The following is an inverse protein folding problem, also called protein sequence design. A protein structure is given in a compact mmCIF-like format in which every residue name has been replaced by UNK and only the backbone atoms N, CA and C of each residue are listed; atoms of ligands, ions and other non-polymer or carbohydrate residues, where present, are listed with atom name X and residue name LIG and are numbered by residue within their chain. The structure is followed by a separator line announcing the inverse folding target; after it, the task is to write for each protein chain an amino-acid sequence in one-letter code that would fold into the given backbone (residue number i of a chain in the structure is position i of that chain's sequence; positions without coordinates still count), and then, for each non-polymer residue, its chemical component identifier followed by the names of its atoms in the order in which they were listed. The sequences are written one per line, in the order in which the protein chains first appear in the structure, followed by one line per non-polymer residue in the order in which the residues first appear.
data_IF_104762985455
#
_entry.id   IF_104762985455
#
_cell.length_a   1.000
_cell.length_b   1.000
_cell.length_c   1.000
_cell.angle_alpha   90.00
_cell.angle_beta   90.00
_cell.angle_gamma   90.00
#
_symmetry.space_group_name_H-M   'P 1'
#
loop_
_entity.id
_entity.type
_entity.pdbx_description
1 polymer ?
#
# COMPACT_ATOMS: atom_id res chain seq x y z
N UNK A 1 -9.46 3.09 26.94
CA UNK A 1 -8.17 4.00 26.11
C UNK A 1 -6.51 3.20 26.91
N UNK A 2 -5.30 2.41 26.38
CA UNK A 2 -4.37 2.18 26.45
C UNK A 2 -3.82 3.47 26.89
N UNK A 3 -3.03 3.56 27.69
CA UNK A 3 -2.07 4.87 27.94
C UNK A 3 -0.51 4.13 28.56
N UNK A 4 0.12 5.04 27.47
CA UNK A 4 1.72 4.92 27.52
C UNK A 4 2.65 5.81 28.48
N UNK A 5 3.32 5.92 29.03
CA UNK A 5 4.07 6.33 29.96
C UNK A 5 5.47 5.93 30.89
N UNK A 6 6.36 6.52 30.27
CA UNK A 6 7.53 5.77 31.53
C UNK A 6 7.61 4.41 31.34
N UNK A 7 7.75 4.34 30.78
CA UNK A 7 8.03 2.35 30.22
C UNK A 7 6.92 1.65 31.16
N UNK A 8 5.38 1.79 30.89
CA UNK A 8 4.74 1.51 31.13
C UNK A 8 3.26 1.46 30.36
N UNK A 9 2.74 0.45 29.92
CA UNK A 9 1.09 0.37 29.51
C UNK A 9 -0.01 0.24 30.42
N UNK A 10 -1.07 1.08 30.86
CA UNK A 10 -1.57 0.97 31.96
C UNK A 10 -1.13 0.47 33.85
N UNK A 11 -0.11 1.53 33.55
CA UNK A 11 0.87 1.01 34.51
C UNK A 11 1.49 -0.27 35.45
N UNK A 12 1.57 -1.18 34.05
CA UNK A 12 2.39 -2.64 33.87
C UNK A 12 3.17 -2.05 33.40
N UNK A 13 4.70 -2.11 34.10
CA UNK A 13 5.66 -1.52 33.99
C UNK A 13 6.84 -2.33 33.89
N UNK A 14 7.59 -2.55 33.18
CA UNK A 14 8.67 -3.25 31.79
C UNK A 14 9.98 -3.23 33.32
N UNK A 15 10.33 -4.27 33.63
CA UNK A 15 11.54 -4.83 34.11
C UNK A 15 11.08 -5.41 35.28
N UNK A 16 10.00 -4.89 35.76
CA UNK A 16 9.52 -5.48 37.18
C UNK A 16 9.25 -7.35 37.27
N UNK A 17 9.59 -7.64 38.11
CA UNK A 17 9.75 -9.08 38.54
C UNK A 17 8.35 -10.16 38.08
N UNK A 18 8.45 -11.08 37.95
CA UNK A 18 6.70 -11.80 37.75
C UNK A 18 6.57 -12.17 39.31
N UNK A 19 7.05 -12.52 40.07
CA UNK A 19 6.67 -12.41 41.60
C UNK A 19 6.38 -11.09 42.42
N UNK A 20 6.32 -9.76 41.76
CA UNK A 20 5.34 -8.49 42.44
C UNK A 20 4.32 -7.86 41.52
N UNK A 21 3.83 -8.95 40.42
CA UNK A 21 2.73 -8.90 39.73
C UNK A 21 1.14 -9.46 40.34
N UNK A 22 0.16 -8.91 40.72
CA UNK A 22 -0.96 -9.63 41.28
C UNK A 22 -1.52 -10.88 40.39
N UNK A 23 -2.21 -11.71 40.50
CA UNK A 23 -2.67 -13.08 39.87
C UNK A 23 -3.67 -12.07 38.54
N UNK A 24 -4.35 -10.77 38.92
CA UNK A 24 -5.35 -10.58 38.02
C UNK A 24 -4.64 -9.33 37.03
N UNK A 25 -3.74 -8.90 37.17
CA UNK A 25 -2.90 -8.43 36.08
C UNK A 25 -1.98 -9.53 35.35
N UNK A 26 -1.64 -10.58 36.04
CA UNK A 26 -0.83 -11.35 35.26
C UNK A 26 -1.67 -12.47 34.37
N UNK A 27 -3.12 -12.78 34.49
CA UNK A 27 -4.21 -13.31 34.06
C UNK A 27 -5.14 -12.02 33.02
N UNK A 28 -4.98 -11.13 32.91
CA UNK A 28 -5.47 -10.46 32.14
C UNK A 28 -5.58 -10.33 30.94
N UNK A 29 -6.97 -10.84 30.20
CA UNK A 29 -6.64 -11.05 28.57
C UNK A 29 -6.63 -9.97 28.10
N UNK A 30 -6.64 -8.85 28.24
CA UNK A 30 -6.20 -6.98 27.62
C UNK A 30 -4.99 -6.89 26.92
N UNK A 31 -4.29 -8.18 28.06
CA UNK A 31 -2.53 -7.75 27.43
C UNK A 31 -1.72 -8.82 27.71
N UNK A 32 -1.05 -8.81 26.78
CA UNK A 32 0.05 -10.12 26.72
C UNK A 32 1.20 -9.47 27.03
N UNK A 33 2.00 -10.38 27.99
CA UNK A 33 2.83 -9.81 29.13
C UNK A 33 3.90 -11.22 28.89
N UNK A 34 5.45 -10.90 28.28
CA UNK A 34 6.61 -11.72 27.98
C UNK A 34 7.40 -11.19 29.02
N UNK A 35 8.00 -12.44 29.55
CA UNK A 35 8.94 -12.66 30.60
C UNK A 35 10.25 -13.33 29.76
N UNK A 36 11.12 -12.53 30.28
CA UNK A 36 12.29 -13.38 30.09
C UNK A 36 12.93 -14.46 30.79
N UNK A 37 14.03 -15.41 30.11
CA UNK A 37 14.05 -16.74 30.55
C UNK A 37 16.05 -16.78 31.21
N UNK A 38 16.40 -15.50 31.47
CA UNK A 38 17.51 -15.45 32.04
C UNK A 38 17.63 -16.40 33.33
N UNK A 39 16.49 -15.58 34.18
CA UNK A 39 16.74 -16.77 35.49
C UNK A 39 16.23 -18.38 35.64
N UNK A 40 16.93 -19.07 36.08
CA UNK A 40 16.60 -20.29 36.46
C UNK A 40 15.00 -20.62 37.45
N UNK A 41 14.46 -19.60 38.29
CA UNK A 41 13.43 -19.12 38.75
C UNK A 41 12.65 -18.66 38.33
N UNK A 42 11.63 -19.23 37.57
CA UNK A 42 10.71 -18.35 37.03
C UNK A 42 10.04 -17.45 37.75
N UNK A 43 10.10 -16.80 38.85
CA UNK A 43 9.32 -15.68 39.58
C UNK A 43 9.84 -14.67 39.70
N UNK A 44 11.68 -15.08 39.13
CA UNK A 44 12.97 -13.78 38.99
C UNK A 44 12.64 -12.79 37.59
N UNK A 45 12.20 -13.71 36.65
CA UNK A 45 11.90 -13.37 35.20
C UNK A 45 11.32 -11.96 35.29
N UNK A 46 12.03 -10.80 34.79
CA UNK A 46 11.36 -10.01 34.40
C UNK A 46 10.93 -9.73 33.27
N UNK A 47 9.58 -8.58 33.24
CA UNK A 47 8.96 -8.46 32.02
C UNK A 47 9.73 -7.51 30.93
N UNK A 48 9.71 -7.88 29.74
CA UNK A 48 10.69 -7.43 28.77
C UNK A 48 9.45 -7.18 27.62
N UNK A 49 8.42 -7.08 27.91
CA UNK A 49 7.20 -7.04 26.64
C UNK A 49 5.99 -6.75 27.25
N UNK A 50 5.17 -5.42 26.73
CA UNK A 50 3.47 -5.67 26.95
C UNK A 50 3.05 -5.11 26.19
N UNK A 51 1.88 -5.73 25.64
CA UNK A 51 1.47 -5.68 24.31
C UNK A 51 -0.18 -5.76 24.65
N UNK A 52 -1.44 -4.66 23.48
CA UNK A 52 -2.66 -4.93 23.97
C UNK A 52 -2.63 -6.46 23.25
N UNK A 53 -3.80 -6.78 23.76
CA UNK A 53 -4.01 -8.59 23.32
C UNK A 53 -5.28 -8.32 21.86
N UNK A 54 -5.60 -6.96 22.13
CA UNK A 54 -6.80 -6.73 21.03
C UNK A 54 -6.35 -5.83 19.93
N UNK A 55 -6.86 -5.27 18.93
CA UNK A 55 -6.92 -4.01 18.18
C UNK A 55 -7.51 -2.77 18.67
N UNK A 56 -7.02 -1.60 18.79
CA UNK A 56 -7.56 -0.11 19.34
C UNK A 56 -7.45 0.83 18.34
N UNK A 57 -8.33 1.72 18.56
CA UNK A 57 -8.59 2.88 17.58
C UNK A 57 -7.72 3.91 17.77
N UNK A 58 -7.85 4.06 19.15
CA UNK A 58 -6.52 4.86 20.02
C UNK A 58 -5.93 4.91 20.88
N UNK A 59 -4.54 5.42 21.47
CA UNK A 59 -3.93 4.97 22.71
C UNK A 59 -3.59 6.52 23.24
N UNK A 60 -3.04 6.62 24.64
CA UNK A 60 -2.28 7.89 24.81
C UNK A 60 -0.31 7.64 25.41
N UNK A 61 -0.19 8.05 24.13
CA UNK A 61 1.30 8.26 24.46
C UNK A 61 1.93 9.39 25.27
N UNK A 62 2.34 9.98 26.53
CA UNK A 62 2.88 10.61 27.39
C UNK A 62 1.85 11.61 27.49
N UNK A 63 0.55 11.10 27.78
CA UNK A 63 -0.89 12.22 27.84
C UNK A 63 -1.13 12.80 26.52
N UNK A 64 -0.20 12.56 25.31
CA UNK A 64 -0.97 13.20 23.83
C UNK A 64 -2.27 11.97 23.27
N UNK A 65 -2.98 11.75 22.85
CA UNK A 65 -3.81 11.19 22.01
C UNK A 65 -3.38 10.59 20.63
N UNK A 66 -2.86 9.43 20.47
CA UNK A 66 -2.67 8.95 19.08
C UNK A 66 -3.66 8.08 18.31
N UNK A 67 -4.06 8.50 17.17
CA UNK A 67 -5.21 7.81 16.03
C UNK A 67 -4.56 8.04 14.62
N UNK A 68 -5.19 7.60 13.79
CA UNK A 68 -5.47 7.11 12.96
C UNK A 68 -5.35 8.85 12.28
N UNK A 69 -6.00 9.62 12.57
CA UNK A 69 -6.14 10.71 12.34
C UNK A 69 -4.91 11.83 12.25
N UNK A 70 -3.86 11.02 12.84
CA UNK A 70 -2.76 12.12 13.59
C UNK A 70 -1.51 11.45 13.85
N UNK A 71 -2.05 9.98 13.07
CA UNK A 71 -0.60 8.55 13.44
C UNK A 71 0.27 9.62 12.03
N UNK A 72 -0.18 10.32 10.39
CA UNK A 72 0.88 10.42 9.87
C UNK A 72 1.95 11.96 10.20
N UNK A 73 1.11 12.81 10.99
CA UNK A 73 2.30 13.80 11.52
C UNK A 73 3.06 13.46 12.44
N UNK A 74 3.04 12.16 13.35
CA UNK A 74 3.60 11.81 14.21
C UNK A 74 4.63 11.08 13.51
N UNK A 75 4.32 10.00 12.61
CA UNK A 75 5.40 9.44 11.78
C UNK A 75 6.52 10.44 11.05
N UNK A 76 5.79 11.61 10.57
CA UNK A 76 6.97 12.21 10.21
C UNK A 76 7.32 13.45 10.85
N UNK A 77 7.28 13.01 12.43
CA UNK A 77 7.73 14.35 13.13
C UNK A 77 9.16 13.40 14.25
N UNK A 78 8.92 12.43 13.91
CA UNK A 78 9.24 11.04 15.38
C UNK A 78 10.14 10.52 14.25
N UNK A 79 9.89 10.41 13.00
CA UNK A 79 10.63 9.30 11.77
C UNK A 79 10.91 7.86 12.44
N UNK A 80 9.83 7.28 12.50
CA UNK A 80 10.11 5.64 13.43
C UNK A 80 11.01 4.91 12.55
N UNK A 81 11.38 3.63 12.93
CA UNK A 81 11.98 3.00 12.04
C UNK A 81 10.75 2.02 11.63
N UNK A 82 11.03 1.59 10.39
CA UNK A 82 9.78 0.49 9.47
C UNK A 82 9.73 -0.34 9.06
N UNK A 83 9.27 -1.63 9.22
CA UNK A 83 9.09 -2.81 8.76
C UNK A 83 7.82 -3.35 8.01
N UNK A 84 7.70 -3.85 6.76
CA UNK A 84 6.22 -3.86 6.01
C UNK A 84 6.37 -5.93 6.51
N UNK A 85 5.17 -5.97 6.84
CA UNK A 85 4.38 -7.58 6.78
C UNK A 85 3.86 -7.67 5.69
N UNK A 86 4.20 -9.60 5.58
CA UNK A 86 3.56 -9.78 4.46
C UNK A 86 2.17 -9.52 4.16
N UNK A 87 1.53 -9.14 5.13
CA UNK A 87 0.20 -8.66 4.75
C UNK A 87 -0.20 -7.40 4.13
N UNK A 88 1.05 -6.53 4.00
CA UNK A 88 0.62 -4.91 3.82
C UNK A 88 0.59 -4.00 4.70
N UNK A 89 0.32 -4.97 5.96
CA UNK A 89 0.38 -4.23 7.28
C UNK A 89 1.93 -3.37 7.36
N UNK A 90 1.61 -2.88 8.57
CA UNK A 90 2.88 -1.55 8.57
C UNK A 90 3.71 -2.23 10.24
N UNK A 91 5.06 -2.17 10.09
CA UNK A 91 5.43 -1.65 11.69
C UNK A 91 6.13 -0.57 11.83
N UNK A 92 5.54 0.16 12.85
CA UNK A 92 6.43 1.00 13.24
C UNK A 92 7.11 1.34 14.69
N UNK A 93 8.00 1.04 14.60
CA UNK A 93 9.24 1.33 15.60
C UNK A 93 9.77 2.62 16.21
N UNK A 94 9.50 2.85 17.23
CA UNK A 94 9.90 4.14 18.07
C UNK A 94 10.74 3.87 18.96
N UNK A 95 11.89 3.85 19.04
CA UNK A 95 12.93 3.87 19.59
C UNK A 95 13.50 4.30 20.80
N UNK A 96 12.84 5.78 20.67
CA UNK A 96 12.55 7.28 21.62
C UNK A 96 11.81 6.29 22.55
N UNK A 97 11.06 5.44 22.53
CA UNK A 97 9.72 5.41 23.26
C UNK A 97 10.19 3.93 23.56
N UNK A 98 10.50 2.84 23.29
CA UNK A 98 10.94 1.71 23.23
C UNK A 98 9.14 1.28 22.93
N UNK A 99 8.64 1.83 21.91
CA UNK A 99 7.57 1.22 21.23
C UNK A 99 7.39 0.93 20.15
N UNK A 100 6.64 -0.26 20.02
CA UNK A 100 6.15 -0.85 18.51
C UNK A 100 4.31 -0.48 18.39
N UNK A 101 4.35 0.13 17.00
CA UNK A 101 2.56 -0.36 16.71
C UNK A 101 2.74 -1.35 15.28
N UNK A 102 2.20 -2.29 15.46
CA UNK A 102 1.22 -3.16 14.86
C UNK A 102 -0.09 -2.29 13.71
N UNK A 103 0.00 -1.82 12.49
CA UNK A 103 -1.11 -1.17 11.79
C UNK A 103 -1.80 -1.81 10.82
N UNK A 104 -2.96 -1.48 11.09
CA UNK A 104 -4.20 -1.91 9.44
C UNK A 104 -4.20 -0.60 8.99
N UNK A 105 -3.95 -0.18 7.63
CA UNK A 105 -4.28 1.33 7.29
C UNK A 105 -5.56 1.42 6.63
N UNK A 106 -6.06 0.10 6.14
CA UNK A 106 -7.32 -0.02 5.31
C UNK A 106 -8.31 -0.32 6.77
N UNK A 107 -8.38 -0.44 7.22
CA UNK A 107 -9.28 -0.61 8.59
C UNK A 107 -8.97 0.90 9.93
N UNK A 108 -7.85 1.13 9.31
CA UNK A 108 -7.59 2.37 10.25
C UNK A 108 -7.32 1.75 12.21
N UNK A 109 -7.01 0.66 12.18
CA UNK A 109 -6.88 0.06 13.67
C UNK A 109 -5.41 -0.59 13.94
N UNK A 110 -4.95 -0.22 15.32
CA UNK A 110 -3.81 -0.51 15.61
C UNK A 110 -4.13 -1.63 16.39
N UNK A 111 -3.91 -2.94 15.49
CA UNK A 111 -3.94 -4.27 15.78
C UNK A 111 -3.07 -5.19 16.81
N UNK A 112 -1.80 -3.61 17.06
CA UNK A 112 -0.89 -4.10 18.17
C UNK A 112 -0.32 -2.97 18.93
N UNK A 113 -0.47 -2.52 19.90
CA UNK A 113 0.41 -1.42 20.95
C UNK A 113 1.28 -2.39 21.70
N UNK A 114 2.42 -2.14 21.32
CA UNK A 114 3.43 -2.88 22.25
C UNK A 114 4.43 -1.98 22.73
N UNK A 115 4.92 -2.23 24.14
CA UNK A 115 6.05 -1.68 24.50
C UNK A 115 7.25 -2.47 24.76
N UNK A 116 8.35 -2.48 24.71
CA UNK A 116 9.58 -3.17 24.85
C UNK A 116 10.59 -2.98 25.60
N UNK A 117 10.99 -3.61 26.36
CA UNK A 117 12.43 -2.99 27.54
C UNK A 117 13.68 -3.15 27.10
N UNK A 118 14.40 -2.19 27.63
CA UNK A 118 15.71 -2.25 26.55
C UNK A 118 16.35 -3.29 26.21
N UNK A 119 16.65 -3.85 27.12
CA UNK A 119 17.66 -5.28 27.11
C UNK A 119 17.44 -6.37 26.00
N UNK A 120 15.91 -5.74 25.02
CA UNK A 120 15.59 -6.79 24.21
C UNK A 120 15.64 -5.78 22.63
N UNK A 121 15.97 -4.19 23.20
CA UNK A 121 16.29 -2.99 21.60
C UNK A 121 16.47 -4.00 20.59
N UNK A 122 17.70 -4.68 20.76
CA UNK A 122 18.35 -5.02 19.06
C UNK A 122 17.25 -6.13 18.67
N UNK A 123 16.65 -6.57 19.09
CA UNK A 123 15.50 -7.21 18.50
C UNK A 123 14.11 -6.48 17.47
N UNK A 124 14.23 -5.46 17.91
CA UNK A 124 13.19 -4.67 17.16
C UNK A 124 14.00 -3.49 16.47
N UNK A 125 15.08 -3.05 16.85
CA UNK A 125 15.82 -1.75 16.07
C UNK A 125 16.74 -2.77 15.04
N UNK A 126 16.30 -3.98 14.52
CA UNK A 126 17.47 -4.48 13.81
C UNK A 126 17.10 -3.74 11.98
N UNK A 127 16.38 -3.17 11.82
CA UNK A 127 16.32 -2.39 10.19
C UNK A 127 16.75 -1.04 10.81
N UNK A 128 17.31 -0.08 9.35
CA UNK A 128 18.00 0.99 9.34
C UNK A 128 16.76 1.49 8.33
N UNK A 129 15.80 0.79 8.06
CA UNK A 129 14.70 2.06 7.40
C UNK A 129 14.29 2.67 7.90
N UNK A 130 13.98 4.16 7.93
CA UNK A 130 13.61 4.82 8.58
C UNK A 130 12.17 5.21 7.35
N UNK A 131 10.93 6.06 8.53
CA UNK A 131 9.50 6.23 7.83
C UNK A 131 9.98 7.50 6.57
N UNK A 132 11.18 8.21 6.93
CA UNK A 132 11.56 9.33 6.00
C UNK A 132 12.22 8.50 4.71
N UNK A 133 12.71 7.38 4.94
CA UNK A 133 13.13 6.81 3.20
C UNK A 133 12.28 5.63 2.47
N UNK A 134 11.19 5.59 3.57
CA UNK A 134 9.70 5.12 2.87
C UNK A 134 8.76 5.82 2.73
N UNK A 135 8.83 7.13 2.51
CA UNK A 135 8.36 8.52 2.14
C UNK A 135 9.09 8.85 1.00
N UNK A 136 10.24 8.59 1.15
CA UNK A 136 11.36 8.94 -0.19
C UNK A 136 11.08 8.11 -1.33
N UNK A 137 10.99 6.62 -0.80
CA UNK A 137 10.35 5.88 -2.09
C UNK A 137 9.05 5.98 -2.36
N UNK A 138 8.29 6.90 -1.48
CA UNK A 138 6.10 7.07 -2.02
C UNK A 138 6.75 8.65 -2.62
N UNK A 139 7.80 9.02 -2.30
CA UNK A 139 8.48 10.40 -3.18
C UNK A 139 8.87 10.64 -4.35
N UNK A 140 10.03 9.47 -4.52
CA UNK A 140 10.14 8.59 -6.14
C UNK A 140 9.23 8.39 -6.57
N UNK A 141 7.83 7.54 -5.99
CA UNK A 141 6.76 6.95 -6.57
C UNK A 141 6.37 8.38 -6.72
N UNK A 142 5.95 8.98 -8.07
CA UNK A 142 5.00 9.94 -8.73
C UNK A 142 3.89 9.84 -7.74
N UNK A 143 3.74 9.80 -6.38
CA UNK A 143 2.27 10.09 -5.94
C UNK A 143 1.59 11.61 -5.81
N UNK A 144 2.63 12.42 -6.78
CA UNK A 144 1.89 13.19 -6.90
C UNK A 144 0.41 13.42 -7.60
N UNK A 145 -0.95 12.89 -7.13
CA UNK A 145 -1.82 12.88 -7.27
C UNK A 145 -2.19 12.54 -8.80
N UNK A 146 -2.44 11.85 -9.14
CA UNK A 146 -3.07 11.89 -10.71
C UNK A 146 -4.59 11.30 -10.34
N UNK A 147 -5.01 12.49 -9.37
CA UNK A 147 -6.28 13.45 -9.02
C UNK A 147 -7.44 13.41 -10.73
N UNK A 148 -5.94 13.67 -11.89
CA UNK A 148 -6.59 13.97 -13.10
C UNK A 148 -4.98 13.01 -14.34
N UNK A 149 -5.39 12.57 -15.03
CA UNK A 149 -4.62 11.44 -16.30
C UNK A 149 -5.48 11.76 -17.48
N UNK A 150 -4.36 12.42 -18.69
CA UNK A 150 -4.60 12.61 -19.48
C UNK A 150 -4.45 11.79 -20.83
N UNK A 151 -5.17 10.91 -21.34
CA UNK A 151 -5.08 10.25 -22.53
C UNK A 151 -4.78 10.87 -23.78
N UNK A 152 -3.64 10.36 -24.10
CA UNK A 152 -3.35 10.70 -25.95
C UNK A 152 -3.34 9.70 -26.70
N UNK A 153 -4.47 9.09 -27.88
CA UNK A 153 -4.62 8.16 -28.53
C UNK A 153 -3.29 8.01 -28.93
N UNK A 154 -2.86 6.41 -28.66
CA UNK A 154 -2.00 5.77 -28.69
C UNK A 154 -0.61 5.67 -28.81
N UNK A 155 -0.48 6.89 -27.26
CA UNK A 155 0.89 7.87 -27.31
C UNK A 155 0.76 7.81 -25.85
N UNK A 156 0.19 7.74 -25.30
CA UNK A 156 0.43 8.00 -24.01
C UNK A 156 -0.79 7.91 -22.60
N UNK A 157 -0.59 7.58 -21.31
CA UNK A 157 -2.01 7.76 -20.50
C UNK A 157 -1.10 8.34 -18.95
N UNK A 158 -1.49 9.56 -18.78
CA UNK A 158 -0.85 10.20 -18.00
C UNK A 158 1.10 10.30 -17.56
N UNK A 159 1.42 9.45 -17.19
CA UNK A 159 3.03 9.17 -17.25
C UNK A 159 3.71 7.83 -17.92
N UNK A 160 2.73 7.12 -18.59
CA UNK A 160 3.10 6.25 -19.54
C UNK A 160 3.02 6.82 -20.78
N UNK A 161 4.36 6.66 -21.40
CA UNK A 161 4.34 6.81 -22.84
C UNK A 161 4.32 4.99 -23.17
N UNK A 162 3.73 5.05 -24.46
CA UNK A 162 4.03 3.87 -25.36
C UNK A 162 5.14 3.76 -25.99
N UNK A 163 5.76 2.54 -26.02
CA UNK A 163 7.23 2.08 -26.25
C UNK A 163 8.30 2.61 -25.71
N UNK A 164 8.01 3.22 -24.69
CA UNK A 164 9.19 3.05 -23.38
C UNK A 164 9.39 2.04 -23.13
N UNK A 165 11.15 1.72 -22.70
CA UNK A 165 11.52 0.80 -22.19
C UNK A 165 11.02 0.37 -20.66
N UNK A 166 10.98 -1.17 -20.63
CA UNK A 166 10.65 -1.97 -19.59
C UNK A 166 11.78 -1.73 -18.26
N UNK A 167 13.27 -1.39 -18.70
CA UNK A 167 14.21 -0.46 -18.11
C UNK A 167 14.16 0.40 -17.42
N UNK A 168 13.99 1.44 -18.22
CA UNK A 168 13.04 3.04 -17.70
C UNK A 168 12.45 2.73 -17.21
N UNK A 169 11.04 1.94 -17.17
CA UNK A 169 10.35 1.61 -16.40
C UNK A 169 10.84 1.07 -14.51
N UNK A 170 11.52 0.05 -14.48
CA UNK A 170 11.81 -0.79 -14.00
C UNK A 170 12.79 0.39 -12.67
N UNK A 171 13.85 1.23 -13.46
CA UNK A 171 14.62 2.21 -12.64
C UNK A 171 13.70 3.72 -12.29
N UNK A 172 12.71 4.18 -12.96
CA UNK A 172 11.77 4.94 -12.75
C UNK A 172 11.25 4.58 -11.32
N UNK A 173 10.65 3.51 -11.12
CA UNK A 173 9.99 3.07 -10.31
C UNK A 173 10.25 2.54 -9.07
N UNK A 174 11.65 2.35 -9.37
CA UNK A 174 12.50 1.62 -8.35
C UNK A 174 12.14 -0.07 -7.99
N UNK A 175 11.49 -0.52 -8.99
CA UNK A 175 10.80 -1.99 -8.61
C UNK A 175 12.39 -2.77 -8.72
N UNK A 176 12.19 -3.88 -7.17
CA UNK A 176 13.21 -4.60 -7.16
C UNK A 176 13.70 -5.36 -8.53
N UNK A 177 14.95 -5.47 -8.89
CA UNK A 177 16.07 -5.73 -10.22
C UNK A 177 15.13 -7.59 -10.43
N UNK A 178 14.13 -8.03 -9.95
CA UNK A 178 13.94 -9.65 -10.33
C UNK A 178 12.98 -9.90 -11.10
N UNK A 179 12.95 -8.86 -12.32
CA UNK A 179 12.30 -8.92 -13.59
C UNK A 179 12.70 -9.08 -14.55
N UNK A 180 13.02 -10.49 -14.45
CA UNK A 180 13.51 -11.92 -15.79
C UNK A 180 12.56 -10.73 -17.30
N UNK A 181 13.47 -10.26 -18.16
CA UNK A 181 13.20 -9.96 -19.32
C UNK A 181 12.79 -10.83 -20.13
N UNK A 182 11.22 -11.42 -20.25
CA UNK A 182 10.73 -12.42 -21.11
C UNK A 182 10.27 -11.21 -22.40
N UNK A 183 10.03 -12.45 -23.27
CA UNK A 183 9.26 -11.88 -24.67
C UNK A 183 7.93 -11.08 -24.66
N UNK A 184 7.09 -11.35 -23.48
CA UNK A 184 6.15 -10.80 -22.49
C UNK A 184 6.60 -10.24 -21.04
N UNK A 185 6.34 -9.31 -20.83
CA UNK A 185 6.32 -8.87 -19.39
C UNK A 185 4.87 -7.94 -18.70
N UNK A 186 4.64 -8.62 -17.72
CA UNK A 186 3.65 -7.86 -16.76
C UNK A 186 4.14 -7.39 -15.63
N UNK A 187 3.93 -5.93 -15.40
CA UNK A 187 4.41 -5.41 -14.02
C UNK A 187 3.05 -4.85 -13.42
N UNK A 188 2.57 -4.63 -11.90
CA UNK A 188 1.95 -3.77 -11.48
C UNK A 188 2.83 -2.49 -10.84
N UNK A 189 2.23 -1.46 -11.30
CA UNK A 189 2.50 -0.12 -10.43
C UNK A 189 1.77 0.68 -10.09
N UNK A 190 1.16 0.51 -8.79
CA UNK A 190 0.06 1.64 -8.10
C UNK A 190 -0.86 0.80 -8.78
N UNK A 191 -2.01 1.91 -9.19
CA UNK A 191 -3.50 1.30 -9.75
C UNK A 191 -3.35 0.79 -11.14
N UNK A 192 -1.91 0.49 -11.90
CA UNK A 192 -1.61 0.36 -13.32
C UNK A 192 -1.29 -1.28 -13.64
N UNK A 193 -1.85 -1.85 -14.14
CA UNK A 193 -1.05 -3.26 -14.78
C UNK A 193 -0.17 -2.56 -16.13
N UNK A 194 0.68 -2.59 -16.24
CA UNK A 194 1.57 -2.42 -17.17
C UNK A 194 2.29 -3.52 -18.30
N UNK A 195 1.92 -3.63 -19.68
CA UNK A 195 2.21 -4.84 -20.53
C UNK A 195 3.65 -4.66 -21.65
N UNK A 196 4.21 -5.00 -21.01
CA UNK A 196 5.65 -5.10 -22.40
C UNK A 196 5.64 -6.34 -23.05
N UNK A 197 5.64 -5.63 -24.65
CA UNK A 197 5.99 -6.70 -25.30
C UNK A 197 7.31 -6.65 -25.96
N UNK A 198 8.35 -7.54 -26.18
CA UNK A 198 9.61 -6.92 -26.57
C UNK A 198 10.29 -6.05 -26.08
N UNK A 199 10.16 -5.63 -24.54
CA UNK A 199 10.75 -4.85 -23.62
C UNK A 199 10.04 -3.55 -23.73
N UNK A 200 9.06 -3.49 -24.30
CA UNK A 200 7.88 -2.23 -25.15
C UNK A 200 6.94 -1.80 -24.11
N UNK A 201 6.78 -0.80 -23.65
CA UNK A 201 5.16 -0.68 -23.30
C UNK A 201 4.59 -0.65 -24.07
N UNK A 202 3.09 -1.57 -24.33
CA UNK A 202 2.12 -1.59 -25.03
C UNK A 202 0.79 -1.54 -24.68
N UNK A 203 0.83 -1.86 -23.62
CA UNK A 203 -0.67 -1.70 -22.91
C UNK A 203 -0.63 -1.39 -21.52
N UNK A 204 -1.56 -0.05 -20.77
CA UNK A 204 -1.90 0.02 -19.59
C UNK A 204 -3.21 0.04 -19.26
N UNK A 205 -3.50 -1.18 -18.16
CA UNK A 205 -4.78 -1.31 -17.66
C UNK A 205 -4.96 -0.43 -16.49
N UNK A 206 -5.90 -0.19 -16.21
CA UNK A 206 -6.43 1.10 -14.92
C UNK A 206 -7.95 -0.03 -14.67
N UNK A 207 -7.58 -0.34 -13.25
CA UNK A 207 -8.97 -0.74 -12.37
C UNK A 207 -9.42 0.14 -11.62
N UNK A 208 -10.54 0.55 -12.09
CA UNK A 208 -11.16 1.85 -11.80
C UNK A 208 -12.33 0.96 -10.36
N UNK A 209 -11.96 0.46 -9.96
CA UNK A 209 -12.86 0.27 -8.33
C UNK A 209 -13.41 1.37 -7.37
N UNK A 210 -14.56 0.62 -6.43
CA UNK A 210 -15.41 2.07 -5.44
C UNK A 210 -13.73 2.33 -4.66
N UNK A 211 -12.47 1.87 -4.62
CA UNK A 211 -11.44 1.74 -3.67
C UNK A 211 -11.00 3.25 -3.87
N UNK A 212 -10.93 3.52 -5.12
CA UNK A 212 -9.58 4.27 -5.93
C UNK A 212 -10.47 4.71 -7.29
N UNK A 213 -10.88 5.81 -7.43
CA UNK A 213 -11.37 7.02 -8.70
C UNK A 213 -10.63 7.56 -9.34
N UNK A 214 -9.91 7.57 -10.39
CA UNK A 214 -8.97 8.40 -11.28
C UNK A 214 -10.01 8.88 -12.38
N UNK A 215 -10.08 10.51 -12.48
CA UNK A 215 -10.37 11.12 -13.30
C UNK A 215 -9.39 10.68 -14.80
N UNK A 216 -9.70 10.46 -15.44
CA UNK A 216 -9.17 9.97 -16.94
C UNK A 216 -10.51 11.23 -17.74
N UNK A 217 -9.53 11.80 -18.32
CA UNK A 217 -9.93 13.14 -19.25
C UNK A 217 -8.90 12.70 -21.19
N UNK A 218 -10.10 12.55 -22.35
CA UNK A 218 -9.58 12.76 -23.47
C UNK A 218 -10.30 14.24 -23.77
N UNK A 219 -9.46 14.92 -24.62
CA UNK A 219 -9.85 15.94 -24.98
C UNK A 219 -10.62 17.24 -24.44
N UNK A 220 -10.03 17.05 -22.75
CA UNK A 220 -11.00 18.05 -21.44
C UNK A 220 -12.37 16.99 -21.52
N UNK A 221 -12.55 15.62 -22.14
CA UNK A 221 -13.83 15.22 -21.45
C UNK A 221 -13.46 14.10 -20.65
N UNK A 222 -14.09 14.28 -19.67
CA UNK A 222 -13.80 12.77 -18.33
C UNK A 222 -14.48 11.82 -18.81
N UNK A 223 -14.14 10.86 -19.17
CA UNK A 223 -14.24 9.80 -19.97
C UNK A 223 -14.38 8.46 -19.02
N UNK A 224 -13.68 8.71 -17.60
CA UNK A 224 -13.85 7.83 -16.76
C UNK A 224 -15.21 8.40 -15.61
N UNK A 225 -16.14 9.21 -16.36
CA UNK A 225 -17.37 9.65 -15.50
C UNK A 225 -18.56 9.02 -16.21
N UNK A 226 -19.49 8.87 -16.18
CA UNK A 226 -20.70 8.36 -16.83
C UNK A 226 -21.48 9.50 -17.79
N UNK A 227 -21.16 10.40 -17.46
CA UNK A 227 -21.21 11.95 -18.72
C UNK A 227 -20.46 11.82 -19.76
N UNK A 228 -18.93 12.07 -19.53
CA UNK A 228 -17.66 11.92 -20.13
C UNK A 228 -18.09 10.79 -21.35
N UNK A 229 -17.85 9.32 -20.81
CA UNK A 229 -18.17 8.69 -21.46
C UNK A 229 -19.85 8.11 -22.29
N UNK A 230 -20.78 8.67 -22.14
CA UNK A 230 -21.81 8.73 -22.92
C UNK A 230 -21.75 9.94 -24.19
N UNK A 231 -20.72 10.79 -23.72
CA UNK A 231 -20.55 11.43 -25.02
C UNK A 231 -19.10 11.14 -25.77
N UNK A 232 -18.57 10.74 -24.79
CA UNK A 232 -17.70 9.98 -26.51
C UNK A 232 -18.05 8.74 -27.13
N UNK A 233 -18.84 8.30 -26.26
CA UNK A 233 -19.43 6.85 -27.63
C UNK A 233 -20.48 7.80 -28.52
N UNK A 234 -20.94 9.04 -28.34
CA UNK A 234 -21.60 9.92 -29.09
C UNK A 234 -20.39 10.61 -30.58
N UNK A 235 -19.30 10.35 -29.85
CA UNK A 235 -18.40 11.29 -30.97
C UNK A 235 -17.51 9.78 -32.04
N UNK A 236 -17.60 8.45 -31.73
CA UNK A 236 -17.28 7.56 -32.44
C UNK A 236 -17.33 6.48 -32.49
N UNK A 237 -17.36 5.64 -33.35
CA UNK A 237 -17.75 4.25 -33.63
C UNK A 237 -17.09 3.21 -32.61
N UNK A 238 -18.00 2.34 -32.19
CA UNK A 238 -17.03 1.48 -31.15
C UNK A 238 -17.56 0.07 -31.74
N UNK A 239 -16.45 -0.46 -31.38
CA UNK A 239 -16.70 -2.18 -31.86
C UNK A 239 -16.94 -3.11 -30.08
N UNK A 240 -18.28 -3.53 -29.97
CA UNK A 240 -18.20 -4.00 -28.68
C UNK A 240 -17.31 -5.32 -29.07
N UNK A 241 -17.03 -5.55 -28.12
CA UNK A 241 -15.83 -6.64 -28.48
C UNK A 241 -16.65 -7.98 -27.57
N UNK A 242 -17.31 -7.83 -26.62
CA UNK A 242 -18.16 -9.03 -26.06
C UNK A 242 -19.48 -8.07 -24.79
N UNK A 243 -20.38 -8.65 -24.55
CA UNK A 243 -21.33 -8.18 -23.64
C UNK A 243 -20.84 -6.83 -22.70
N UNK A 244 -19.85 -7.02 -22.39
CA UNK A 244 -19.14 -5.90 -21.71
C UNK A 244 -18.67 -5.16 -21.89
N UNK A 245 -17.64 -5.28 -22.91
CA UNK A 245 -16.56 -3.92 -23.71
C UNK A 245 -17.35 -3.16 -25.35
N UNK A 246 -16.69 -2.47 -24.60
CA UNK A 246 -16.29 -1.25 -25.90
C UNK A 246 -14.64 -0.87 -26.34
N UNK A 247 -14.87 -1.04 -27.98
CA UNK A 247 -13.25 -1.01 -28.61
C UNK A 247 -13.56 0.45 -29.15
N UNK A 248 -12.71 1.34 -28.37
CA UNK A 248 -12.20 2.77 -29.70
C UNK A 248 -11.30 2.55 -30.58
N UNK A 249 -11.66 1.91 -31.79
CA UNK A 249 -10.59 1.62 -32.21
C UNK A 249 -9.61 3.03 -32.48
N UNK A 250 -10.00 4.34 -32.87
CA UNK A 250 -9.53 5.29 -33.36
C UNK A 250 -8.61 5.95 -32.24
N UNK A 251 -9.02 5.65 -30.85
CA UNK A 251 -8.58 5.79 -29.56
C UNK A 251 -7.45 4.75 -29.05
N UNK A 252 -7.34 3.64 -29.40
CA UNK A 252 -6.68 2.97 -29.07
C UNK A 252 -7.04 2.46 -27.18
N UNK A 253 -8.57 2.55 -27.22
CA UNK A 253 -9.11 2.40 -25.81
C UNK A 253 -10.20 1.08 -25.96
N UNK A 254 -10.09 0.78 -24.78
CA UNK A 254 -10.88 -0.82 -24.62
C UNK A 254 -11.56 -0.16 -23.13
N UNK A 255 -12.93 -0.19 -23.32
CA UNK A 255 -13.35 0.16 -21.75
C UNK A 255 -14.48 -0.83 -21.26
N UNK A 256 -14.15 -1.34 -20.23
CA UNK A 256 -16.05 -1.74 -19.54
C UNK A 256 -17.14 -1.23 -19.10
N UNK A 257 -18.20 -1.17 -20.24
CA UNK A 257 -19.34 -1.11 -19.42
C UNK A 257 -19.86 -0.04 -18.57
N UNK A 258 -19.24 -0.77 -17.91
CA UNK A 258 -19.92 -0.57 -16.09
C UNK A 258 -18.85 0.35 -15.74
N UNK A 259 -17.58 1.20 -16.37
CA UNK A 259 -16.48 1.46 -16.14
C UNK A 259 -15.31 0.99 -15.35
N UNK A 260 -15.46 -0.23 -15.13
CA UNK A 260 -14.42 -0.85 -13.62
C UNK A 260 -13.26 -0.69 -13.94
N UNK A 261 -13.16 -1.13 -15.66
CA UNK A 261 -11.91 -1.14 -16.71
C UNK A 261 -11.43 -0.32 -17.64
N UNK A 262 -10.18 0.26 -17.41
CA UNK A 262 -9.78 0.97 -18.82
C UNK A 262 -8.69 0.47 -19.47
N UNK A 263 -8.40 0.10 -20.84
CA UNK A 263 -6.90 -0.38 -21.46
C UNK A 263 -6.93 0.57 -22.27
N UNK A 264 -5.73 0.78 -22.16
CA UNK A 264 -4.96 2.16 -23.22
C UNK A 264 -3.53 1.24 -23.92
N UNK A 265 -3.63 1.23 -25.30
CA UNK A 265 -2.71 0.30 -25.94
C UNK A 265 -2.37 1.38 -27.27
N UNK A 266 -1.20 0.87 -27.39
CA UNK A 266 0.08 1.01 -28.61
C UNK A 266 -0.69 0.40 -29.60
N UNK A 267 -0.40 1.41 -31.03
CA UNK A 267 -1.09 0.98 -32.27
C UNK A 267 -0.74 -0.04 -32.72
N UNK A 268 0.29 -0.99 -32.57
CA UNK A 268 0.40 -2.33 -32.78
C UNK A 268 -0.28 -3.35 -32.26
N UNK A 269 -1.53 -3.40 -30.75
CA UNK A 269 -1.71 -4.26 -31.12
C UNK A 269 -3.24 -3.86 -30.93
N UNK A 270 -3.88 -2.38 -32.02
CA UNK A 270 -5.09 -2.53 -32.63
C UNK A 270 -5.74 -4.12 -33.42
N UNK A 271 -4.78 -4.43 -34.21
CA UNK A 271 -4.85 -5.84 -34.99
C UNK A 271 -5.62 -6.62 -34.18
N UNK A 272 -4.88 -6.80 -32.95
CA UNK A 272 -5.13 -7.85 -31.70
C UNK A 272 -7.02 -7.82 -31.61
N UNK A 273 -7.04 -6.55 -30.84
CA UNK A 273 -8.19 -5.87 -30.18
C UNK A 273 -9.50 -6.17 -31.46
N UNK A 274 -9.51 -5.73 -32.83
CA UNK A 274 -10.13 -5.92 -33.70
C UNK A 274 -10.15 -6.61 -34.05
N UNK A 275 -9.63 -7.81 -33.76
CA UNK A 275 -10.04 -9.26 -34.24
C UNK A 275 -10.96 -9.71 -33.44
N UNK A 276 -12.26 -10.01 -34.18
CA UNK A 276 -13.67 -10.40 -33.31
C UNK A 276 -13.85 -12.07 -33.09
N UNK A 277 -12.95 -12.72 -33.64
CA UNK A 277 -12.62 -14.32 -33.71
C UNK A 277 -11.83 -14.40 -32.93
N UNK A 278 -11.27 -13.63 -31.77
CA UNK A 278 -10.05 -13.98 -31.29
C UNK A 278 -10.49 -14.18 -29.62
N UNK A 279 -10.73 -14.85 -28.76
CA UNK A 279 -10.86 -15.48 -27.69
C UNK A 279 -10.25 -13.96 -26.73
N UNK A 280 -10.66 -13.48 -25.76
CA UNK A 280 -9.87 -12.13 -25.34
C UNK A 280 -9.30 -12.80 -23.84
N UNK A 281 -9.60 -14.15 -23.73
CA UNK A 281 -8.94 -15.15 -22.71
C UNK A 281 -7.48 -15.61 -23.23
N UNK A 282 -6.45 -14.97 -23.05
CA UNK A 282 -5.25 -15.06 -22.69
C UNK A 282 -4.23 -14.22 -22.36
N UNK A 283 -3.82 -13.85 -21.01
CA UNK A 283 -2.98 -12.96 -20.60
C UNK A 283 -1.39 -13.66 -20.66
#
# INVERSE_FOLDING_TARGET
MLKISNNSLNGIILGQKKADFDDVTLNNPSYSLEFDRKHKIQSDSQLITVSSSGSCNEFSLDGKIINFFNLEKILEEEDPLIEISDEENYFYIFPQYNLLLYVDPKDKLFLQVLIYDESIRNLYENTDKKYSDFQKSKLKDPTSVYNKLTFIPYKAIGNFEFNCSLTDIIKKYDISENVISKAKNIIEVNNFVLRFDNEKLTEVTIFHDKAVRLAIYYNEIEISSKKGFAELLSQYDVIERTKSKYLFKELGLVVEKDLSEFRFFEQSLLKFWANLHRPITSW
#
